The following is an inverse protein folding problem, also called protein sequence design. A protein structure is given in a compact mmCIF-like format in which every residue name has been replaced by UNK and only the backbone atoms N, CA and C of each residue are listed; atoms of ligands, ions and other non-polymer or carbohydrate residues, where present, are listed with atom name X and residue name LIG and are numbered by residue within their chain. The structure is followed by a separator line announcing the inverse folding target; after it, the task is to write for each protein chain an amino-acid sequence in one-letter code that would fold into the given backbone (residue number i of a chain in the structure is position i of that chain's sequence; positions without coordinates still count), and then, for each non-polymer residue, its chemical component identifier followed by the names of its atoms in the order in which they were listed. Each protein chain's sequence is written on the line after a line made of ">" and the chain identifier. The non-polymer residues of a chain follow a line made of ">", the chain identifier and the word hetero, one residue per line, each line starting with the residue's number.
data_IF_956109680691
#
_entry.id   IF_956109680691
#
_cell.length_a   1.000
_cell.length_b   1.000
_cell.length_c   1.000
_cell.angle_alpha   90.00
_cell.angle_beta   90.00
_cell.angle_gamma   90.00
#
_symmetry.space_group_name_H-M   'P 1'
#
loop_
_entity.id
_entity.type
_entity.pdbx_description
1 polymer ?
#
# COMPACT_ATOMS: atom_id res chain seq x y z
N UNK A 1 7.52 -3.42 -19.13
CA UNK A 1 6.95 -3.81 -18.23
C UNK A 1 5.59 -2.38 -18.08
N UNK A 2 4.50 -2.42 -17.25
CA UNK A 2 3.65 -1.61 -16.97
C UNK A 2 4.15 -1.34 -15.64
N UNK A 3 4.63 -0.27 -14.58
CA UNK A 3 3.99 0.43 -13.58
C UNK A 3 2.94 -0.08 -12.88
N UNK A 4 2.37 -1.26 -11.76
CA UNK A 4 1.11 -1.02 -10.98
C UNK A 4 0.55 0.61 -11.04
N UNK A 5 1.51 1.27 -10.37
CA UNK A 5 1.37 2.63 -10.31
C UNK A 5 0.32 3.39 -11.62
N UNK A 6 1.06 3.37 -12.90
CA UNK A 6 0.87 3.88 -13.90
C UNK A 6 -0.70 3.22 -14.46
N UNK A 7 -1.15 1.96 -14.22
CA UNK A 7 -2.03 1.31 -14.64
C UNK A 7 -2.96 1.82 -13.92
N UNK A 8 -3.06 2.00 -12.89
CA UNK A 8 -4.16 2.53 -11.80
C UNK A 8 -4.36 3.62 -12.01
N UNK A 9 -3.14 4.14 -12.11
CA UNK A 9 -4.13 5.77 -12.00
C UNK A 9 -4.35 6.13 -13.59
N UNK A 10 -4.19 5.32 -14.66
CA UNK A 10 -4.93 5.57 -16.07
C UNK A 10 -6.42 5.21 -15.69
N UNK A 11 -6.06 4.44 -15.21
CA UNK A 11 -7.83 4.05 -14.83
C UNK A 11 -8.68 5.00 -14.10
N UNK A 12 -8.03 5.45 -12.36
CA UNK A 12 -8.55 6.79 -11.77
C UNK A 12 -8.97 7.78 -13.01
N UNK A 13 -7.79 8.64 -14.02
CA UNK A 13 -7.75 9.54 -14.40
C UNK A 13 -8.84 9.02 -15.81
N UNK A 14 -9.23 7.87 -16.31
CA UNK A 14 -10.36 7.90 -16.89
C UNK A 14 -11.37 7.94 -16.63
N UNK A 15 -11.69 8.24 -15.47
CA UNK A 15 -13.03 8.14 -14.14
C UNK A 15 -13.53 7.17 -14.59
N UNK A 16 -13.60 5.83 -14.79
CA UNK A 16 -14.15 4.56 -14.50
C UNK A 16 -14.77 4.42 -13.31
N UNK A 17 -13.81 4.62 -12.41
CA UNK A 17 -14.23 4.38 -10.68
C UNK A 17 -14.75 5.53 -10.28
N UNK A 18 -14.51 6.52 -10.46
CA UNK A 18 -15.08 7.92 -10.42
C UNK A 18 -14.06 8.57 -9.18
N UNK A 19 -14.43 8.76 -8.26
CA UNK A 19 -13.33 9.24 -7.28
C UNK A 19 -13.26 7.91 -5.86
N UNK A 20 -12.09 7.99 -5.93
CA UNK A 20 -11.18 6.39 -4.88
C UNK A 20 -12.18 7.14 -3.29
N UNK A 21 -12.55 6.14 -2.77
CA UNK A 21 -13.22 6.22 -1.54
C UNK A 21 -12.40 5.37 -0.20
N UNK A 22 -11.72 4.26 -0.89
CA UNK A 22 -11.23 3.01 -0.02
C UNK A 22 -10.18 2.06 -0.87
N UNK A 23 -9.19 1.88 -0.06
CA UNK A 23 -8.12 1.35 -0.55
C UNK A 23 -7.76 -0.01 0.39
N UNK A 24 -7.62 -1.17 -0.65
CA UNK A 24 -7.33 -2.51 1.06
C UNK A 24 -6.17 -2.64 -0.28
N UNK A 25 -4.67 -3.14 0.42
CA UNK A 25 -3.71 -3.52 -0.26
C UNK A 25 -3.04 -4.59 0.63
N UNK A 26 -2.30 -5.80 0.11
CA UNK A 26 -1.59 -6.74 0.94
C UNK A 26 -1.01 -6.81 0.00
N UNK A 27 1.12 -6.62 0.18
CA UNK A 27 2.07 -7.41 -0.35
C UNK A 27 3.01 -8.25 0.52
N UNK A 28 3.07 -9.08 -0.39
CA UNK A 28 3.95 -10.61 0.54
C UNK A 28 5.27 -10.09 -0.11
N UNK A 29 6.20 -10.63 0.75
CA UNK A 29 7.20 -10.06 0.57
C UNK A 29 7.79 -11.82 1.09
N UNK A 30 9.23 -12.04 -0.05
CA UNK A 30 10.08 -13.17 0.70
C UNK A 30 11.12 -12.70 1.89
N UNK A 31 11.21 -13.60 2.39
CA UNK A 31 11.68 -13.37 4.19
C UNK A 31 12.94 -12.82 4.08
N UNK A 32 13.65 -12.62 2.85
CA UNK A 32 14.99 -12.16 2.66
C UNK A 32 14.84 -10.92 2.16
N UNK A 33 15.88 -9.89 2.53
CA UNK A 33 16.38 -9.16 1.13
C UNK A 33 16.12 -7.50 1.74
N UNK A 34 13.95 -7.45 1.72
CA UNK A 34 13.56 -6.34 1.82
C UNK A 34 12.78 -5.77 3.30
N UNK A 35 13.46 -4.40 3.51
CA UNK A 35 12.64 -4.23 5.11
C UNK A 35 10.95 -3.86 5.11
N UNK A 36 10.15 -4.43 6.02
CA UNK A 36 8.94 -4.27 5.69
C UNK A 36 8.90 -2.87 6.41
N UNK A 37 9.37 -2.28 6.45
CA UNK A 37 9.22 -0.82 6.82
C UNK A 37 9.00 0.25 5.54
N UNK A 38 10.39 -0.04 4.48
CA UNK A 38 10.41 0.44 3.31
C UNK A 38 8.95 0.19 1.97
N UNK A 39 8.55 -1.26 2.50
CA UNK A 39 7.66 -1.76 1.60
C UNK A 39 6.38 -1.02 2.07
N UNK A 40 6.57 -1.03 3.58
CA UNK A 40 4.90 -0.27 4.04
C UNK A 40 4.93 1.21 3.28
N UNK A 41 6.22 1.75 3.31
CA UNK A 41 5.92 2.96 3.09
C UNK A 41 5.84 3.28 1.70
N UNK A 42 6.31 3.08 1.27
CA UNK A 42 5.90 2.23 -0.60
C UNK A 42 4.56 2.56 -0.67
N UNK A 43 3.95 1.15 -0.07
CA UNK A 43 2.28 0.83 -0.42
C UNK A 43 1.98 2.62 0.11
N UNK A 44 2.04 3.30 1.21
CA UNK A 44 1.70 4.51 1.52
C UNK A 44 1.76 5.30 0.46
N UNK A 45 2.87 5.70 -0.07
CA UNK A 45 3.12 6.55 -0.83
C UNK A 45 2.17 6.33 -1.90
N UNK A 46 2.03 5.28 -2.68
CA UNK A 46 0.99 4.85 -3.54
C UNK A 46 -0.66 4.96 -3.32
N UNK A 47 -0.79 4.83 -2.21
CA UNK A 47 -1.95 5.11 -1.79
C UNK A 47 -2.80 6.52 -1.69
N UNK A 48 -1.49 7.65 -1.09
CA UNK A 48 -1.63 8.88 -1.01
C UNK A 48 -1.41 9.80 -2.37
N UNK A 49 -1.30 8.78 -3.59
CA UNK A 49 -0.98 9.43 -4.94
C UNK A 49 -2.69 8.86 -5.25
N UNK A 50 -3.24 7.75 -5.22
CA UNK A 50 -4.30 7.48 -5.46
C UNK A 50 -5.55 7.87 -4.77
N UNK A 51 -4.96 8.43 -3.30
CA UNK A 51 -6.23 9.09 -3.17
C UNK A 51 -6.99 10.23 -3.30
N UNK A 52 -8.14 10.89 -3.51
CA UNK A 52 -8.14 12.81 -4.15
C UNK A 52 -7.69 13.62 -3.15
N UNK A 53 -7.92 13.30 -1.46
CA UNK A 53 -7.73 14.26 -0.27
C UNK A 53 -6.18 13.74 0.05
N UNK A 54 -5.84 14.83 0.84
CA UNK A 54 -4.45 14.79 1.53
C UNK A 54 -5.24 13.66 2.79
N UNK A 55 -3.89 13.21 3.36
CA UNK A 55 -4.22 12.20 4.96
C UNK A 55 -4.01 13.07 5.75
N UNK A 56 -5.12 12.63 6.95
CA UNK A 56 -5.06 13.59 7.92
C UNK A 56 -4.33 12.52 9.11
N UNK A 57 -4.62 11.11 9.40
CA UNK A 57 -3.93 10.73 10.39
C UNK A 57 -3.80 9.04 9.81
N UNK A 58 -2.74 8.59 10.85
CA UNK A 58 -2.13 7.18 10.50
C UNK A 58 -2.07 6.68 11.81
N UNK A 59 -2.15 5.18 11.45
CA UNK A 59 -2.28 4.19 12.60
C UNK A 59 -1.73 2.79 12.13
N UNK A 60 -0.09 2.68 12.39
CA UNK A 60 0.56 1.33 12.56
C UNK A 60 0.82 0.35 13.45
N UNK A 61 0.75 -0.76 13.19
CA UNK A 61 1.05 -1.96 14.01
C UNK A 61 1.37 -3.28 13.29
N UNK A 62 2.61 -3.59 14.08
CA UNK A 62 3.39 -4.66 14.05
C UNK A 62 3.41 -6.01 14.76
N UNK A 63 3.06 -6.99 14.19
CA UNK A 63 2.70 -8.44 15.09
C UNK A 63 3.55 -8.63 15.66
N UNK A 64 3.78 -9.58 16.91
CA UNK A 64 4.65 -9.80 18.06
C UNK A 64 5.69 -10.38 16.92
N UNK A 65 5.80 -11.27 16.10
CA UNK A 65 6.78 -11.65 15.53
C UNK A 65 7.85 -11.12 14.43
N UNK A 66 7.20 -10.06 14.59
CA UNK A 66 7.67 -8.90 13.65
C UNK A 66 7.48 -9.40 11.93
N UNK A 67 6.42 -10.36 11.33
CA UNK A 67 6.86 -10.84 10.17
C UNK A 67 5.12 -10.06 9.63
N UNK A 68 4.99 -9.24 9.85
CA UNK A 68 3.64 -8.32 9.63
C UNK A 68 3.67 -7.03 10.01
N UNK A 69 3.26 -5.92 9.18
CA UNK A 69 3.01 -4.56 9.46
C UNK A 69 2.18 -4.31 8.71
N UNK A 70 0.73 -3.84 9.42
CA UNK A 70 -0.70 -3.06 9.14
C UNK A 70 -0.36 -1.83 9.40
N UNK A 71 -0.66 -0.92 8.64
CA UNK A 71 -1.18 0.72 8.36
C UNK A 71 -2.48 1.13 8.18
N UNK A 72 -3.29 1.67 8.79
CA UNK A 72 -4.53 2.30 8.64
C UNK A 72 -4.09 4.18 7.85
N UNK A 73 -4.72 4.23 7.21
CA UNK A 73 -4.59 5.77 6.73
C UNK A 73 -6.05 6.10 6.70
N UNK A 74 -6.63 7.58 7.27
CA UNK A 74 -7.78 8.48 7.19
C UNK A 74 -7.20 9.66 6.24
N UNK A 75 -8.35 9.92 5.35
CA UNK A 75 -7.77 11.17 4.49
C UNK A 75 -9.03 11.95 4.90
N UNK A 76 -8.96 13.65 4.62
CA UNK A 76 -9.50 14.91 5.29
C UNK A 76 -11.14 14.75 4.55
N UNK A 77 -10.66 13.78 3.54
CA UNK A 77 -12.36 13.71 2.54
C UNK A 77 -12.92 12.56 3.10
N UNK A 78 -12.58 11.71 4.39
CA UNK A 78 -13.46 11.07 4.46
C UNK A 78 -13.04 9.32 3.91
N UNK A 79 -12.21 9.43 3.10
CA UNK A 79 -11.35 8.28 2.16
C UNK A 79 -10.45 7.44 3.99
N UNK A 80 -10.32 5.95 3.24
CA UNK A 80 -9.75 5.10 3.96
C UNK A 80 -8.48 4.24 3.40
N UNK A 81 -7.39 4.26 3.87
CA UNK A 81 -6.87 3.09 3.08
C UNK A 81 -6.32 2.04 4.25
N UNK A 82 -6.49 0.78 4.43
CA UNK A 82 -5.34 -0.31 4.52
C UNK A 82 -4.59 -1.01 3.54
N UNK A 83 -3.29 -0.98 4.33
CA UNK A 83 -2.48 -1.55 3.94
C UNK A 83 -1.14 -2.35 4.72
N UNK A 84 -1.16 -3.78 3.94
CA UNK A 84 -0.52 -4.53 5.06
C UNK A 84 0.82 -5.04 4.41
N UNK A 85 2.24 -5.12 4.91
CA UNK A 85 3.51 -5.66 4.70
C UNK A 85 3.42 -6.89 5.43
N UNK A 86 3.23 -8.00 4.43
CA UNK A 86 3.87 -9.71 5.20
C UNK A 86 5.09 -10.30 4.71
N UNK A 87 6.25 -10.72 5.91
CA UNK A 87 6.73 -11.77 5.43
C UNK A 87 6.05 -13.35 4.92
N UNK A 88 6.66 -13.64 3.94
CA UNK A 88 6.12 -15.38 3.49
C UNK A 88 7.14 -16.05 3.20
N UNK A 89 7.15 -17.48 3.51
CA UNK A 89 8.41 -18.10 4.02
C UNK A 89 7.87 -18.93 2.55
N UNK A 90 8.58 -18.18 1.25
CA UNK A 90 7.84 -18.84 -0.04
C UNK A 90 9.41 -18.47 -0.76
N UNK A 91 9.67 -19.44 -2.19
CA UNK A 91 10.46 -18.83 -3.02
C UNK A 91 10.07 -17.66 -4.21
N UNK A 92 8.64 -17.24 -3.83
CA UNK A 92 8.13 -16.26 -4.61
C UNK A 92 9.18 -15.23 -4.51
N UNK A 93 8.82 -14.60 -5.72
CA UNK A 93 8.52 -12.84 -5.87
C UNK A 93 7.96 -12.52 -5.32
N UNK A 94 7.73 -10.84 -5.06
CA UNK A 94 6.93 -10.01 -4.13
C UNK A 94 5.72 -9.97 -4.80
N UNK A 95 4.32 -10.47 -4.34
CA UNK A 95 3.40 -10.32 -4.49
C UNK A 95 2.55 -9.67 -4.29
N UNK A 96 1.05 -9.26 -4.85
CA UNK A 96 -0.04 -7.90 -4.36
C UNK A 96 -1.41 -7.85 -4.83
N UNK A 97 -1.96 -8.27 -3.52
CA UNK A 97 -3.70 -8.30 -3.37
C UNK A 97 -3.80 -6.72 -3.28
N UNK A 98 -4.28 -6.39 -4.04
CA UNK A 98 -5.03 -4.78 -4.02
C UNK A 98 -6.62 -4.69 -4.56
N UNK A 99 -7.18 -4.20 -3.30
CA UNK A 99 -8.78 -3.59 -3.88
C UNK A 99 -8.56 -1.91 -4.12
N UNK A 100 -9.05 -1.20 -5.18
CA UNK A 100 -9.22 0.16 -4.87
C UNK A 100 -10.86 0.31 -5.30
N UNK A 101 -11.45 0.90 -4.04
CA UNK A 101 -13.13 1.13 -4.67
C UNK A 101 -13.46 2.60 -4.73
N UNK A 102 -13.91 3.09 -6.23
CA UNK A 102 -14.06 4.43 -6.30
C UNK A 102 -15.75 3.99 -6.36
N UNK A 103 -16.47 5.70 -6.09
CA UNK A 103 -18.10 5.82 -6.26
C UNK A 103 -18.39 5.43 -6.98
N UNK A 104 -17.65 5.05 -8.02
CA UNK A 104 -18.99 4.55 -9.00
C UNK A 104 -18.08 3.01 -9.48
N UNK A 105 -17.21 2.33 -9.13
CA UNK A 105 -16.63 1.29 -9.45
C UNK A 105 -15.43 0.90 -8.73
N UNK A 106 -14.55 -0.43 -8.75
CA UNK A 106 -13.71 -1.20 -8.45
C UNK A 106 -12.28 -1.75 -9.24
N UNK A 107 -11.40 -1.27 -8.90
CA UNK A 107 -10.25 -2.45 -9.50
C UNK A 107 -9.67 -2.97 -8.09
N UNK A 108 -9.90 -4.21 -8.91
CA UNK A 108 -9.05 -5.14 -8.73
C UNK A 108 -7.80 -6.09 -9.08
N UNK A 109 -6.28 -6.41 -8.56
CA UNK A 109 -5.48 -6.72 -9.05
C UNK A 109 -4.99 -7.65 -7.94
N UNK A 110 -4.42 -8.84 -8.27
CA UNK A 110 -4.11 -9.96 -7.46
C UNK A 110 -2.65 -10.13 -8.48
N UNK A 111 -1.41 -10.31 -7.95
CA UNK A 111 -0.08 -11.36 -8.43
C UNK A 111 -0.52 -12.36 -8.88
N UNK A 112 -0.65 -13.21 -9.53
CA UNK A 112 -1.21 -14.84 -9.54
C UNK A 112 -0.17 -15.53 -8.73
N UNK A 113 -0.30 -16.38 -8.53
CA UNK A 113 0.81 -17.48 -7.59
C UNK A 113 1.49 -18.14 -8.55
N UNK A 114 1.53 -17.81 -9.72
CA UNK A 114 2.21 -19.38 -10.54
C UNK A 114 3.21 -18.77 -12.00
N UNK A 115 4.12 -19.40 -12.32
CA UNK A 115 5.28 -18.45 -12.86
C UNK A 115 5.03 -18.72 -14.62
N UNK A 116 3.77 -18.73 -15.26
CA UNK A 116 3.57 -18.50 -16.77
C UNK A 116 3.01 -17.20 -17.44
N UNK A 117 2.74 -16.21 -16.50
CA UNK A 117 1.88 -15.10 -17.22
C UNK A 117 2.65 -13.66 -17.23
N UNK A 118 2.80 -12.72 -18.64
CA UNK A 118 3.71 -12.07 -19.22
C UNK A 118 3.21 -10.37 -18.71
N UNK A 119 2.47 -10.35 -17.76
CA UNK A 119 2.26 -9.49 -17.61
C UNK A 119 2.75 -9.28 -15.98
N UNK A 120 3.53 -9.29 -15.26
CA UNK A 120 4.67 -8.49 -14.39
C UNK A 120 4.40 -6.94 -14.04
N UNK A 121 3.33 -7.05 -12.68
CA UNK A 121 3.05 -5.21 -12.84
C UNK A 121 4.35 -5.04 -11.71
N UNK A 122 5.66 -4.65 -11.54
CA UNK A 122 6.13 -4.08 -10.93
C UNK A 122 5.66 -3.01 -9.88
N UNK A 123 6.53 -3.51 -8.46
CA UNK A 123 6.11 -2.69 -7.30
C UNK A 123 7.41 -2.05 -7.49
N UNK A 124 8.08 -0.66 -7.77
CA UNK A 124 9.26 -0.26 -7.50
C UNK A 124 9.67 -0.53 -6.02
N UNK A 125 10.31 -1.49 -5.40
CA UNK A 125 11.08 -1.74 -3.76
C UNK A 125 11.86 -0.42 -3.91
N UNK A 126 12.93 0.15 -5.29
CA UNK A 126 13.73 0.74 -5.04
C UNK A 126 13.70 2.61 -4.45
N UNK A 127 12.46 2.58 -4.57
CA UNK A 127 12.04 4.25 -4.41
C UNK A 127 12.08 4.73 -2.78
N UNK A 128 12.73 5.84 -2.43
CA UNK A 128 12.80 6.21 -1.37
C UNK A 128 12.00 7.55 -0.44
N UNK A 129 11.34 6.74 0.45
CA UNK A 129 10.09 7.54 0.93
C UNK A 129 10.49 7.88 2.34
N UNK A 130 9.56 9.03 2.74
CA UNK A 130 10.17 9.74 3.54
C UNK A 130 8.75 9.24 5.06
N UNK A 131 8.03 8.44 4.95
CA UNK A 131 7.07 8.58 6.04
C UNK A 131 7.59 7.49 7.31
N UNK A 132 8.80 6.82 7.61
CA UNK A 132 9.31 6.08 8.38
C UNK A 132 8.96 7.00 9.89
N UNK A 133 9.58 8.53 9.84
CA UNK A 133 9.00 8.59 11.03
C UNK A 133 7.50 8.37 11.93
N UNK A 134 6.73 9.01 10.62
CA UNK A 134 5.07 8.91 11.52
C UNK A 134 4.76 7.04 11.54
N UNK A 135 5.21 6.66 10.69
CA UNK A 135 4.99 4.98 10.71
C UNK A 135 5.60 4.10 12.63
N UNK A 136 6.74 5.05 12.58
CA UNK A 136 7.80 4.51 14.18
C UNK A 136 6.89 5.08 15.22
N UNK A 137 6.39 6.36 15.13
CA UNK A 137 5.60 7.04 16.13
C UNK A 137 4.28 6.51 16.22
N UNK A 138 3.73 5.68 15.30
CA UNK A 138 2.57 5.17 15.58
C UNK A 138 2.48 4.08 16.37
N UNK A 139 3.50 3.25 15.87
CA UNK A 139 4.08 1.90 15.99
C UNK A 139 3.89 2.11 17.29
N UNK A 140 4.55 3.01 18.08
CA UNK A 140 5.51 3.16 19.34
C UNK A 140 4.61 3.38 20.34
N UNK A 141 3.69 4.98 19.99
CA UNK A 141 2.32 5.08 20.44
C UNK A 141 1.29 3.97 20.45
N UNK A 142 0.87 3.10 20.28
CA UNK A 142 0.06 2.75 19.41
C UNK A 142 -1.15 2.81 19.30
N UNK A 143 -1.33 4.38 18.88
CA UNK A 143 -2.28 5.47 18.54
C UNK A 143 -2.27 5.57 17.06
N UNK A 144 -3.14 6.53 16.75
CA UNK A 144 -3.85 7.50 15.72
C UNK A 144 -2.83 8.45 15.70
N UNK A 145 -2.22 8.62 15.11
CA UNK A 145 -0.94 10.00 14.92
C UNK A 145 -0.96 10.37 13.63
N UNK A 146 -1.37 12.19 14.08
CA UNK A 146 -1.45 12.86 12.85
C UNK A 146 -0.68 13.30 11.90
N UNK A 147 -1.03 12.96 11.02
CA UNK A 147 -0.32 13.74 9.74
C UNK A 147 -0.14 14.88 9.52
N UNK A 148 1.51 14.90 9.92
CA UNK A 148 2.16 15.92 10.11
C UNK A 148 3.37 15.85 8.81
N UNK A 149 3.11 17.16 7.91
CA UNK A 149 3.77 17.12 7.08
C UNK A 149 5.62 16.86 7.76
N UNK A 150 6.25 16.35 7.75
CA UNK A 150 7.74 16.04 8.11
C UNK A 150 8.74 16.93 6.92
#
# INVERSE_FOLDING_TARGET
>A
MQSLQKSIQSVIDSGRIGSPVFLRSMLQLPVKDISIEHATNILITLANLWMPSSPESIQARRSPDSIQLTTMIRYLGGQTAVLSVNRVATDQTVSIDLQLIGNKGTIYHETPPSRHHNQEFIIDLTETTDQNQLVQKSMDSGQWVKWEKV
#
